data_IF_116650577209
#
_entry.id   IF_116650577209
#
_cell.length_a   1.000
_cell.length_b   1.000
_cell.length_c   1.000
_cell.angle_alpha   90.00
_cell.angle_beta   90.00
_cell.angle_gamma   90.00
#
_symmetry.space_group_name_H-M   'P 1'
#
loop_
_entity.id
_entity.type
_entity.pdbx_description
1 polymer ?
#
# COMPACT_ATOMS: atom_id res chain seq x y z
N UNK A 1 -11.01 -28.28 -45.60
CA UNK A 1 -11.38 -28.62 -43.70
C UNK A 1 -9.89 -28.42 -42.81
N UNK A 2 -8.77 -28.88 -43.09
CA UNK A 2 -7.65 -28.56 -42.20
C UNK A 2 -7.34 -27.24 -42.07
N UNK A 3 -7.49 -25.83 -42.83
CA UNK A 3 -6.88 -24.80 -42.87
C UNK A 3 -7.55 -24.12 -42.23
N UNK A 4 -9.45 -24.21 -42.26
CA UNK A 4 -10.15 -23.53 -40.98
C UNK A 4 -9.65 -23.84 -39.57
N UNK A 5 -9.46 -24.92 -39.32
CA UNK A 5 -9.47 -25.74 -38.09
C UNK A 5 -8.24 -24.72 -37.53
N UNK A 6 -6.95 -24.79 -38.34
CA UNK A 6 -5.41 -24.02 -38.42
C UNK A 6 -5.69 -22.45 -37.55
N UNK A 7 -6.88 -22.26 -38.32
CA UNK A 7 -7.10 -20.81 -38.76
C UNK A 7 -7.84 -20.12 -37.37
N UNK A 8 -8.96 -20.59 -36.77
CA UNK A 8 -9.78 -20.80 -35.27
C UNK A 8 -8.52 -21.38 -34.33
N UNK A 9 -7.60 -22.17 -34.36
CA UNK A 9 -6.97 -22.58 -32.91
C UNK A 9 -6.18 -21.62 -33.54
N UNK A 10 -5.48 -20.63 -34.34
CA UNK A 10 -4.57 -19.67 -34.09
C UNK A 10 -5.23 -18.54 -33.26
N UNK A 11 -5.98 -18.25 -34.29
CA UNK A 11 -7.13 -17.08 -33.20
C UNK A 11 -7.67 -16.89 -31.94
N UNK A 12 -7.69 -17.96 -31.88
CA UNK A 12 -8.33 -18.44 -30.04
C UNK A 12 -6.86 -18.44 -29.03
N UNK A 13 -5.64 -19.10 -29.58
CA UNK A 13 -4.45 -19.32 -28.96
C UNK A 13 -3.66 -17.38 -28.86
N UNK A 14 -3.87 -16.70 -29.91
CA UNK A 14 -3.34 -15.39 -30.26
C UNK A 14 -4.14 -14.73 -29.63
N UNK A 15 -5.51 -15.02 -28.86
CA UNK A 15 -6.80 -13.95 -28.42
C UNK A 15 -6.17 -14.13 -26.77
N UNK A 16 -6.28 -15.75 -26.27
CA UNK A 16 -5.73 -16.29 -25.12
C UNK A 16 -4.34 -15.78 -24.44
N UNK A 17 -3.16 -15.79 -25.49
CA UNK A 17 -1.69 -15.02 -25.03
C UNK A 17 -2.07 -13.60 -24.54
N UNK A 18 -2.80 -12.90 -25.55
CA UNK A 18 -2.90 -11.47 -25.51
C UNK A 18 -3.58 -11.10 -23.97
N UNK A 19 -5.05 -11.91 -24.19
CA UNK A 19 -5.26 -11.48 -22.71
C UNK A 19 -4.71 -12.07 -21.21
N UNK A 20 -3.86 -13.11 -21.30
CA UNK A 20 -2.73 -13.82 -20.38
C UNK A 20 -1.71 -12.17 -20.07
N UNK A 21 -0.98 -11.80 -21.00
CA UNK A 21 -0.02 -10.66 -20.91
C UNK A 21 -1.02 -9.28 -20.21
N UNK A 22 -2.01 -9.47 -20.73
CA UNK A 22 -2.63 -7.82 -20.00
C UNK A 22 -2.89 -8.21 -18.85
N UNK A 23 -3.46 -9.30 -18.29
CA UNK A 23 -3.66 -9.60 -16.97
C UNK A 23 -2.57 -9.31 -16.26
N UNK A 24 -1.29 -10.26 -16.89
CA UNK A 24 0.07 -9.87 -15.74
C UNK A 24 0.34 -8.63 -16.00
N UNK A 25 0.31 -7.71 -16.87
CA UNK A 25 0.75 -6.77 -17.09
C UNK A 25 0.03 -5.86 -15.61
N UNK A 26 -1.87 -5.78 -15.98
CA UNK A 26 -2.14 -5.42 -14.90
C UNK A 26 -2.15 -5.65 -13.44
N UNK A 27 -1.83 -7.18 -12.90
CA UNK A 27 -1.34 -7.19 -11.96
C UNK A 27 0.36 -6.80 -11.20
N UNK A 28 0.98 -6.95 -12.28
CA UNK A 28 2.55 -6.11 -12.01
C UNK A 28 2.31 -4.75 -11.35
N UNK A 29 1.81 -3.87 -12.37
CA UNK A 29 1.37 -2.22 -12.05
C UNK A 29 0.63 -2.78 -10.62
N UNK A 30 -0.50 -3.23 -10.67
CA UNK A 30 -0.77 -3.37 -9.08
C UNK A 30 0.63 -3.51 -7.63
N UNK A 31 1.47 -4.52 -8.32
CA UNK A 31 2.63 -4.80 -7.05
C UNK A 31 2.90 -3.88 -7.07
N UNK A 32 3.70 -3.16 -8.04
CA UNK A 32 4.59 -2.03 -7.50
C UNK A 32 3.73 -0.86 -7.66
N UNK A 33 2.73 -0.54 -7.67
CA UNK A 33 1.88 0.56 -6.58
C UNK A 33 2.09 0.27 -5.43
N UNK A 34 1.53 -1.35 -4.90
CA UNK A 34 1.54 -1.01 -3.45
C UNK A 34 3.08 -0.93 -3.09
N UNK A 35 4.15 -1.45 -3.57
CA UNK A 35 5.40 -1.72 -2.94
C UNK A 35 5.69 -0.19 -3.21
N UNK A 36 5.57 0.63 -4.20
CA UNK A 36 6.17 2.36 -4.03
C UNK A 36 5.37 3.05 -2.68
N UNK A 37 3.96 2.60 -2.87
CA UNK A 37 3.00 3.27 -1.63
C UNK A 37 3.17 2.94 0.46
N UNK A 38 3.46 1.74 0.16
CA UNK A 38 4.02 1.28 1.40
C UNK A 38 5.18 1.37 1.60
N UNK A 39 6.96 1.43 0.64
CA UNK A 39 7.62 1.54 0.85
C UNK A 39 7.83 3.07 1.39
N UNK A 40 7.05 4.01 0.83
CA UNK A 40 6.98 5.39 0.85
C UNK A 40 6.44 5.85 2.41
N UNK A 41 5.60 5.18 2.60
CA UNK A 41 5.09 5.29 4.01
C UNK A 41 5.72 4.89 5.33
N UNK A 42 6.38 3.83 5.23
CA UNK A 42 7.37 3.04 5.95
C UNK A 42 8.80 4.25 5.76
N UNK A 43 9.12 4.96 4.96
CA UNK A 43 10.31 5.72 4.86
C UNK A 43 9.64 7.25 5.72
N UNK A 44 8.40 7.42 5.34
CA UNK A 44 7.69 8.73 6.31
C UNK A 44 7.71 8.69 7.87
N UNK A 45 7.43 7.40 8.38
CA UNK A 45 7.06 7.28 9.36
C UNK A 45 8.67 6.97 10.29
N UNK A 46 9.90 6.47 9.44
CA UNK A 46 10.96 6.45 10.03
C UNK A 46 11.21 8.24 10.35
N UNK A 47 11.25 9.17 9.24
CA UNK A 47 11.53 10.23 9.44
C UNK A 47 10.53 11.20 9.98
N UNK A 48 9.51 10.87 10.22
CA UNK A 48 8.61 11.48 11.67
C UNK A 48 9.52 11.38 12.80
N UNK A 49 9.89 9.86 13.27
CA UNK A 49 10.46 9.23 14.32
C UNK A 49 12.02 10.11 14.43
N UNK A 50 12.63 10.09 13.47
CA UNK A 50 13.96 10.95 13.55
C UNK A 50 13.83 12.16 14.10
N UNK A 51 12.16 13.07 12.99
CA UNK A 51 12.57 14.52 13.33
C UNK A 51 12.02 14.69 14.83
N UNK A 52 11.25 13.81 15.42
CA UNK A 52 10.98 13.53 16.72
C UNK A 52 11.83 13.54 17.73
N UNK A 53 13.27 12.56 18.06
CA UNK A 53 14.07 12.45 18.24
C UNK A 53 14.68 13.82 18.34
N UNK A 54 15.66 14.12 17.28
CA UNK A 54 16.42 15.45 16.95
C UNK A 54 15.86 16.71 17.46
N UNK A 55 14.61 16.83 17.49
CA UNK A 55 14.20 17.85 18.31
C UNK A 55 13.39 17.89 19.36
N UNK A 56 13.95 16.80 20.34
CA UNK A 56 13.92 16.09 21.53
C UNK A 56 14.14 16.96 22.25
N UNK A 57 13.56 18.00 23.24
CA UNK A 57 13.98 18.97 24.50
C UNK A 57 14.33 18.19 25.60
N UNK A 58 14.53 16.56 25.66
CA UNK A 58 15.11 16.11 26.98
C UNK A 58 14.32 16.08 28.06
N UNK A 59 13.58 16.99 28.27
CA UNK A 59 12.76 17.54 29.32
C UNK A 59 11.80 18.29 28.88
N UNK A 60 10.37 17.91 30.04
CA UNK A 60 9.04 18.23 29.17
C UNK A 60 8.84 19.53 29.33
N UNK A 61 8.45 20.22 28.01
CA UNK A 61 8.54 21.28 27.80
C UNK A 61 8.09 21.99 26.58
N UNK A 62 7.67 23.13 26.16
CA UNK A 62 7.21 24.58 25.23
C UNK A 62 8.51 23.65 24.22
N UNK A 63 7.75 23.68 23.26
CA UNK A 63 8.75 23.80 21.66
C UNK A 63 8.72 24.84 21.10
N UNK A 64 8.91 24.91 20.01
CA UNK A 64 9.47 26.18 19.42
C UNK A 64 8.44 26.28 18.15
N UNK A 65 7.71 27.37 18.03
CA UNK A 65 6.41 27.14 16.62
C UNK A 65 7.08 26.31 15.57
N UNK A 66 8.55 26.63 15.40
CA UNK A 66 9.12 26.36 13.93
C UNK A 66 8.98 24.96 13.91
N UNK A 67 9.34 24.28 14.86
CA UNK A 67 9.57 23.04 14.74
C UNK A 67 8.26 22.31 14.80
N UNK A 68 7.11 22.45 15.17
CA UNK A 68 5.69 21.59 15.17
C UNK A 68 5.40 22.06 13.56
N UNK A 69 5.76 23.35 13.19
CA UNK A 69 5.55 23.49 11.82
C UNK A 69 5.85 22.63 10.54
N UNK A 70 7.20 22.37 10.94
CA UNK A 70 7.88 21.91 10.38
C UNK A 70 7.69 19.63 10.59
N UNK A 71 7.09 19.47 11.39
CA UNK A 71 6.28 18.22 12.05
C UNK A 71 5.40 18.74 10.93
N UNK A 72 3.99 19.14 11.28
CA UNK A 72 3.35 19.55 10.13
C UNK A 72 3.52 19.30 8.75
N UNK A 73 4.20 19.51 8.62
CA UNK A 73 4.73 19.49 7.03
C UNK A 73 5.30 17.75 6.52
N UNK A 74 5.84 17.13 7.19
CA UNK A 74 5.94 16.41 7.49
C UNK A 74 5.19 15.23 7.16
N UNK A 75 3.99 15.58 8.50
CA UNK A 75 2.91 14.75 8.38
C UNK A 75 1.83 15.35 7.23
N UNK A 76 1.83 16.06 6.23
CA UNK A 76 1.39 16.42 5.55
C UNK A 76 1.43 15.17 4.46
N UNK A 77 2.92 15.38 4.11
CA UNK A 77 3.53 14.57 3.07
C UNK A 77 3.09 13.17 3.38
N UNK A 78 3.28 12.66 4.59
CA UNK A 78 3.05 10.84 4.69
C UNK A 78 1.17 11.48 4.90
N UNK A 79 0.20 12.02 4.92
CA UNK A 79 -0.76 11.61 4.71
C UNK A 79 -1.31 11.50 3.40
N UNK A 80 -0.81 12.52 2.41
CA UNK A 80 -0.62 12.33 0.99
C UNK A 80 -0.92 10.51 0.78
N UNK A 81 0.21 10.05 1.23
CA UNK A 81 0.98 8.47 1.18
C UNK A 81 -0.49 7.54 2.20
N UNK A 82 -0.87 8.09 2.62
CA UNK A 82 -2.13 7.49 3.36
C UNK A 82 -3.27 7.47 2.21
N UNK A 83 -3.51 8.95 1.98
CA UNK A 83 -4.71 8.50 0.66
C UNK A 83 -4.38 7.34 -0.42
N UNK A 84 -3.02 7.45 -1.12
CA UNK A 84 -2.66 7.19 -2.22
C UNK A 84 -2.86 4.93 -1.70
N UNK A 85 -2.46 4.86 -0.14
CA UNK A 85 -2.64 3.38 0.40
C UNK A 85 -4.03 2.92 0.50
N UNK A 86 -4.92 3.86 0.74
CA UNK A 86 -6.26 3.63 0.42
C UNK A 86 -6.93 3.23 -0.98
N UNK A 87 -6.47 3.66 -2.09
CA UNK A 87 -6.35 2.89 -3.59
C UNK A 87 -5.83 1.85 -3.76
N UNK A 88 -4.58 1.72 -3.16
CA UNK A 88 -4.05 0.42 -3.37
C UNK A 88 -3.98 -1.30 -2.39
N UNK A 89 -4.46 -0.72 -0.94
CA UNK A 89 -5.16 -1.64 -0.47
C UNK A 89 -6.66 -2.14 -0.84
N UNK A 90 -6.53 -3.58 -0.84
CA UNK A 90 -7.47 -4.04 -1.04
C UNK A 90 -8.62 -4.77 0.83
N UNK A 91 -7.38 -4.62 1.47
CA UNK A 91 -8.04 -4.63 2.81
C UNK A 91 -8.45 -3.33 3.65
N UNK A 92 -9.48 -3.05 3.87
CA UNK A 92 -10.37 -1.76 4.38
C UNK A 92 -9.69 -1.92 5.65
N UNK A 93 -9.15 -2.18 6.53
CA UNK A 93 -8.82 -2.68 8.00
C UNK A 93 -6.97 -1.82 7.68
N UNK A 94 -6.62 -2.90 6.72
CA UNK A 94 -5.05 -1.94 7.22
C UNK A 94 -5.00 -1.04 6.08
N UNK A 95 -5.75 -0.08 5.70
CA UNK A 95 -5.77 0.94 5.35
C UNK A 95 -6.28 2.00 6.41
N UNK A 96 -7.11 1.31 7.17
CA UNK A 96 -7.56 1.94 8.21
C UNK A 96 -6.21 2.11 9.38
N UNK A 97 -5.53 1.28 9.63
CA UNK A 97 -4.64 0.63 10.64
C UNK A 97 -3.14 1.77 10.23
N UNK A 98 -2.92 1.47 8.97
CA UNK A 98 -2.06 2.40 8.16
C UNK A 98 -2.30 4.17 8.54
N UNK A 99 -3.80 4.73 8.68
CA UNK A 99 -4.27 5.71 9.12
C UNK A 99 -3.66 6.14 10.52
N UNK A 100 -4.25 4.91 11.84
CA UNK A 100 -4.38 5.68 12.68
C UNK A 100 -3.07 5.22 13.07
N UNK A 101 -2.10 4.60 12.76
CA UNK A 101 -0.57 4.53 13.28
C UNK A 101 0.15 5.80 12.98
N UNK A 102 -0.28 6.43 11.35
CA UNK A 102 0.57 7.89 11.15
C UNK A 102 -0.27 9.00 12.28
N UNK A 103 -1.88 8.67 12.06
CA UNK A 103 -2.36 10.13 13.38
C UNK A 103 -1.67 9.89 14.68
N UNK A 104 -1.53 8.74 15.13
CA UNK A 104 -1.08 8.75 16.73
C UNK A 104 0.41 8.95 16.63
N UNK A 105 1.05 8.55 15.17
CA UNK A 105 2.71 9.37 15.91
C UNK A 105 2.58 10.63 15.73
N UNK A 106 1.61 11.56 15.00
CA UNK A 106 1.66 12.74 14.99
C UNK A 106 0.98 13.55 16.32
N UNK A 107 -0.46 13.25 16.40
CA UNK A 107 -1.04 13.49 17.34
C UNK A 107 -0.32 13.31 19.20
N UNK A 108 0.82 12.30 19.03
CA UNK A 108 1.40 12.00 20.56
C UNK A 108 1.57 13.47 20.69
N UNK A 109 1.21 14.00 21.68
CA UNK A 109 2.26 15.34 22.14
C UNK A 109 3.61 14.97 22.81
N UNK A 110 4.55 14.27 22.34
CA UNK A 110 6.03 14.02 22.19
C UNK A 110 7.05 14.60 23.46
N UNK A 111 6.62 16.14 23.36
CA UNK A 111 7.21 17.37 24.25
C UNK A 111 6.89 17.36 25.46
N UNK A 112 5.28 16.53 26.22
CA UNK A 112 5.02 16.63 27.43
C UNK A 112 5.77 15.44 28.02
N UNK A 113 6.30 14.81 27.38
CA UNK A 113 7.16 12.99 28.05
C UNK A 113 9.00 13.67 28.97
N UNK A 114 9.17 12.98 29.34
CA UNK A 114 10.39 12.08 29.63
C UNK A 114 11.06 11.80 28.55
N UNK A 115 12.23 11.07 28.34
CA UNK A 115 13.03 10.37 27.40
C UNK A 115 12.82 9.12 27.57
N UNK A 116 12.22 8.75 28.49
CA UNK A 116 12.12 7.48 29.01
C UNK A 116 11.07 6.49 28.59
N UNK A 117 10.18 8.12 28.92
CA UNK A 117 8.33 8.09 28.24
C UNK A 117 8.29 7.52 26.76
N UNK A 118 9.26 8.99 26.29
CA UNK A 118 9.40 9.09 24.82
C UNK A 118 9.36 7.67 23.88
N UNK A 119 10.81 7.26 24.48
CA UNK A 119 11.20 5.70 23.90
C UNK A 119 10.54 4.21 23.83
N UNK A 120 9.67 4.20 25.34
CA UNK A 120 8.49 3.51 25.69
C UNK A 120 7.42 3.48 24.54
N UNK A 121 6.79 5.14 24.17
CA UNK A 121 6.19 5.20 22.98
C UNK A 121 6.64 4.69 21.92
N UNK A 122 7.81 5.49 21.67
CA UNK A 122 8.21 5.12 20.00
C UNK A 122 8.24 3.77 20.04
N UNK A 123 9.04 2.85 21.33
CA UNK A 123 8.91 1.51 21.42
C UNK A 123 7.22 0.52 20.75
N UNK A 124 7.26 0.88 21.49
CA UNK A 124 5.25 0.19 21.42
C UNK A 124 4.54 0.55 19.61
N UNK A 125 5.30 2.24 19.02
CA UNK A 125 4.48 2.77 17.78
C UNK A 125 5.57 1.83 16.61
N UNK A 126 6.32 1.05 16.92
CA UNK A 126 7.73 0.29 16.41
C UNK A 126 7.32 -1.09 15.72
N UNK A 127 6.42 -1.78 17.24
CA UNK A 127 6.09 -2.94 17.10
C UNK A 127 4.81 -2.73 16.82
N UNK A 128 4.18 -2.03 16.72
CA UNK A 128 2.77 -1.93 15.98
C UNK A 128 3.16 -2.08 14.30
N UNK A 129 3.96 -0.65 13.62
CA UNK A 129 4.70 -0.77 12.76
C UNK A 129 5.24 -1.75 11.92
N UNK A 130 5.81 -2.68 12.76
CA UNK A 130 6.68 -3.93 12.18
C UNK A 130 5.03 -4.97 11.90
N UNK A 131 4.25 -5.01 12.65
CA UNK A 131 3.08 -6.22 12.49
C UNK A 131 2.59 -5.41 11.39
N UNK A 132 2.09 -4.26 11.06
CA UNK A 132 1.55 -3.62 9.79
C UNK A 132 1.98 -3.47 8.55
N UNK A 133 3.81 -3.43 8.94
CA UNK A 133 4.78 -3.68 8.05
C UNK A 133 4.50 -5.28 7.31
N UNK A 134 4.23 -6.25 8.03
CA UNK A 134 4.12 -8.06 7.78
C UNK A 134 3.13 -8.29 7.43
N UNK A 135 1.65 -7.49 7.40
CA UNK A 135 0.18 -7.50 6.70
C UNK A 135 0.36 -6.95 5.67
N UNK A 136 1.31 -5.79 5.21
CA UNK A 136 1.50 -4.97 3.69
C UNK A 136 2.26 -5.76 2.84
N UNK A 137 3.30 -6.60 3.47
CA UNK A 137 4.34 -7.55 2.83
C UNK A 137 3.45 -8.70 2.02
N UNK A 138 2.51 -9.23 2.82
CA UNK A 138 1.81 -10.67 2.77
C UNK A 138 0.55 -9.91 1.77
N UNK A 139 -0.33 -8.92 1.43
CA UNK A 139 -0.93 -8.34 0.92
C UNK A 139 -0.29 -8.26 -0.60
N UNK A 140 1.00 -7.90 -0.87
CA UNK A 140 1.65 -7.33 -2.01
C UNK A 140 1.62 -9.30 -2.37
N UNK A 141 2.57 -10.23 -1.57
CA UNK A 141 2.70 -11.16 -2.00
C UNK A 141 1.03 -11.99 -2.63
N UNK A 142 -0.22 -11.67 -1.86
CA UNK A 142 -0.99 -12.18 -2.53
C UNK A 142 -1.51 -11.38 -3.65
N UNK A 143 -1.26 -10.39 -4.29
CA UNK A 143 -1.39 -9.91 -5.37
C UNK A 143 -0.50 -10.63 -6.53
N UNK A 144 0.54 -11.40 -6.27
CA UNK A 144 1.84 -12.15 -7.32
C UNK A 144 0.43 -12.92 -7.66
N UNK A 145 -0.28 -13.89 -6.64
CA UNK A 145 -1.09 -15.01 -7.56
C UNK A 145 -2.19 -14.76 -8.27
N UNK A 146 -2.48 -15.51 -9.35
CA UNK A 146 -3.38 -15.76 -10.65
C UNK A 146 -4.32 -16.67 -9.73
N UNK A 147 -5.93 -16.15 -9.52
CA UNK A 147 -6.49 -16.94 -8.97
C UNK A 147 -7.53 -17.44 -10.07
N UNK A 148 -8.22 -18.60 -10.29
CA UNK A 148 -8.88 -19.05 -11.50
C UNK A 148 -10.21 -17.84 -11.56
N UNK A 149 -10.77 -16.98 -10.59
CA UNK A 149 -11.21 -16.03 -10.83
C UNK A 149 -11.13 -14.97 -12.02
N UNK A 150 -9.46 -15.04 -11.75
CA UNK A 150 -8.92 -13.74 -12.98
C UNK A 150 -8.98 -13.95 -14.12
N UNK A 151 -9.30 -15.45 -14.86
CA UNK A 151 -9.43 -16.29 -15.81
C UNK A 151 -10.87 -16.32 -16.06
N UNK A 152 -11.58 -16.23 -15.49
CA UNK A 152 -13.09 -16.54 -16.10
C UNK A 152 -13.31 -15.76 -16.96
N UNK A 153 -13.27 -14.05 -17.08
CA UNK A 153 -13.51 -13.45 -18.08
C UNK A 153 -13.47 -13.91 -19.63
N UNK A 154 -11.77 -14.47 -19.38
CA UNK A 154 -11.50 -15.02 -20.92
C UNK A 154 -12.38 -15.86 -21.74
N UNK A 155 -12.90 -16.82 -20.52
CA UNK A 155 -13.73 -18.10 -20.87
C UNK A 155 -15.25 -17.09 -21.53
N UNK A 156 -15.57 -16.13 -20.88
CA UNK A 156 -16.65 -15.04 -20.82
C UNK A 156 -17.02 -14.50 -22.07
N UNK A 157 -15.71 -14.12 -22.48
CA UNK A 157 -15.62 -13.36 -23.75
C UNK A 157 -15.76 -14.25 -24.95
N UNK A 158 -15.49 -15.82 -25.14
CA UNK A 158 -16.36 -16.55 -26.16
C UNK A 158 -17.58 -16.66 -25.64
N UNK A 159 -18.53 -16.13 -24.89
CA UNK A 159 -19.76 -16.61 -24.42
C UNK A 159 -21.11 -15.61 -24.67
N UNK A 160 -20.16 -14.54 -25.05
CA UNK A 160 -21.37 -13.13 -25.45
C UNK A 160 -21.47 -12.92 -27.04
N UNK A 161 -22.38 -13.35 -27.38
CA UNK A 161 -22.97 -13.03 -28.72
C UNK A 161 -22.42 -14.57 -29.92
N UNK A 162 -22.91 -15.62 -29.51
CA UNK A 162 -23.17 -16.78 -30.78
C UNK A 162 -25.16 -16.23 -30.36
N UNK A 163 -25.99 -15.76 -31.53
CA UNK A 163 -27.32 -16.21 -31.09
C UNK A 163 -28.29 -15.37 -30.33
N UNK A 164 -28.52 -13.92 -30.33
CA UNK A 164 -30.22 -14.01 -30.57
C UNK A 164 -30.50 -12.69 -30.87
N UNK A 165 -30.94 -12.68 -32.05
CA UNK A 165 -32.14 -11.50 -32.97
C UNK A 165 -31.90 -10.31 -32.39
#
# INVERSE_FOLDING_TARGET
>A
MGGILAFILGAISGFSAHAIAMKVNFKQRTIDNKIKVFDGLIGQWVQMRNYIYANYPGVPGAVAPEIIHQFDQIYGESQRLVGEAFLVCEDEEMSRDINALNERIYRTEWHTFTLDQANEHMEQIKIDAIALITRMREDIKRSTRFEWQDFKHIVSGFSRRAGNA
#
